data_IF_052282817430
#
_entry.id   IF_052282817430
#
_cell.length_a   1.000
_cell.length_b   1.000
_cell.length_c   1.000
_cell.angle_alpha   90.00
_cell.angle_beta   90.00
_cell.angle_gamma   90.00
#
_symmetry.space_group_name_H-M   'P 1'
#
loop_
_entity.id
_entity.type
_entity.pdbx_description
1 polymer ?
#
# COMPACT_ATOMS: atom_id res chain seq x y z
N UNK A 1 30.92 18.75 4.62
CA UNK A 1 29.66 19.19 5.15
C UNK A 1 28.34 18.22 4.53
N UNK A 2 27.89 17.68 4.79
CA UNK A 2 26.94 16.77 4.24
C UNK A 2 25.84 17.33 3.10
N UNK A 3 25.74 16.73 1.79
CA UNK A 3 24.81 16.90 0.82
C UNK A 3 23.51 16.40 1.42
N UNK A 4 22.30 16.87 1.07
CA UNK A 4 21.22 15.71 1.84
C UNK A 4 20.16 16.13 0.49
N UNK A 5 19.74 15.03 -0.41
CA UNK A 5 18.67 15.05 -1.19
C UNK A 5 17.58 15.52 -0.53
N UNK A 6 16.71 15.63 -1.06
CA UNK A 6 14.88 15.43 -1.00
C UNK A 6 14.40 15.51 -2.21
N UNK A 7 13.79 13.91 -2.26
CA UNK A 7 13.69 13.38 -3.62
C UNK A 7 11.95 13.60 -3.77
N UNK A 8 11.65 13.69 -4.33
CA UNK A 8 10.28 13.98 -4.91
C UNK A 8 9.81 12.92 -5.39
N UNK A 9 9.05 11.79 -4.85
CA UNK A 9 8.99 10.56 -5.17
C UNK A 9 7.43 10.32 -6.07
N UNK A 10 6.68 11.80 -6.44
CA UNK A 10 5.71 11.10 -7.77
C UNK A 10 5.92 12.25 -8.75
N UNK A 11 5.71 11.63 -9.96
CA UNK A 11 6.06 12.25 -11.40
C UNK A 11 4.41 12.85 -11.79
N UNK A 12 3.19 12.52 -11.46
CA UNK A 12 1.89 12.86 -11.80
C UNK A 12 1.89 14.73 -12.38
N UNK A 13 1.03 14.90 -12.77
CA UNK A 13 0.80 16.26 -13.21
C UNK A 13 -0.17 16.69 -12.18
N UNK A 14 -0.08 17.83 -11.63
CA UNK A 14 -0.82 18.36 -10.50
C UNK A 14 -0.34 18.03 -8.98
N UNK A 15 0.99 16.80 -8.39
CA UNK A 15 1.11 16.40 -7.78
C UNK A 15 1.18 17.43 -6.46
N UNK A 16 0.87 17.28 -5.03
CA UNK A 16 1.53 18.10 -3.85
C UNK A 16 2.95 17.77 -3.56
N UNK A 17 3.42 16.30 -3.94
CA UNK A 17 4.97 15.98 -3.28
C UNK A 17 6.06 17.35 -3.31
N UNK A 18 5.97 17.91 -4.51
CA UNK A 18 7.23 19.01 -4.46
C UNK A 18 7.08 19.93 -3.84
N UNK A 19 5.54 20.56 -3.27
CA UNK A 19 5.58 21.97 -2.29
C UNK A 19 5.79 21.24 -1.16
N UNK A 20 5.26 19.95 -0.65
CA UNK A 20 6.32 19.74 0.37
C UNK A 20 7.58 19.26 0.42
N UNK A 21 8.24 18.64 -0.56
CA UNK A 21 9.68 18.75 -0.54
C UNK A 21 10.13 20.06 -0.64
N UNK A 22 9.98 21.36 -1.10
CA UNK A 22 10.09 22.90 -0.69
C UNK A 22 9.93 23.09 0.62
N UNK A 23 8.94 22.34 1.54
CA UNK A 23 8.89 22.74 2.50
C UNK A 23 9.62 22.29 3.72
N UNK A 24 9.85 21.17 3.61
CA UNK A 24 11.34 20.19 3.96
C UNK A 24 12.23 20.71 3.85
N UNK A 25 12.83 21.28 2.50
CA UNK A 25 14.51 22.00 2.35
C UNK A 25 14.21 23.53 3.51
N UNK A 26 13.07 24.29 3.60
CA UNK A 26 12.73 25.07 4.28
C UNK A 26 13.18 24.76 6.11
N UNK A 27 12.32 23.59 6.12
CA UNK A 27 13.15 22.87 7.47
C UNK A 27 14.64 23.27 7.84
N UNK A 28 15.20 22.87 6.48
CA UNK A 28 17.03 22.99 6.85
C UNK A 28 17.80 23.84 6.80
N UNK A 29 16.63 25.17 6.35
CA UNK A 29 17.66 26.22 5.94
C UNK A 29 18.13 26.84 7.21
N UNK A 30 19.46 27.61 6.93
CA UNK A 30 19.97 27.74 8.17
C UNK A 30 20.98 26.80 8.86
N UNK A 31 21.09 25.41 8.83
CA UNK A 31 21.95 24.81 9.02
C UNK A 31 23.48 24.55 8.78
N UNK A 32 24.27 24.98 9.71
CA UNK A 32 25.56 24.56 9.18
C UNK A 32 26.65 23.67 8.49
N UNK A 33 25.94 22.39 9.04
CA UNK A 33 26.48 21.27 9.45
C UNK A 33 26.17 20.38 7.93
N UNK A 34 25.36 20.87 7.24
CA UNK A 34 23.99 20.26 5.94
C UNK A 34 23.99 21.12 4.82
N UNK A 35 23.47 20.76 3.95
CA UNK A 35 22.97 21.50 2.64
C UNK A 35 22.34 20.25 1.97
N UNK A 36 20.96 21.17 1.39
CA UNK A 36 19.62 20.03 1.19
C UNK A 36 19.50 21.00 -0.01
N UNK A 37 19.48 20.10 -1.26
CA UNK A 37 18.99 20.08 -2.69
C UNK A 37 17.68 19.50 -2.64
N UNK A 38 16.40 19.97 -3.54
CA UNK A 38 15.29 18.94 -3.79
C UNK A 38 15.77 18.15 -4.99
N UNK A 39 15.73 17.01 -5.84
CA UNK A 39 15.80 16.45 -6.50
C UNK A 39 14.26 15.80 -6.92
N UNK A 40 13.50 16.56 -7.90
CA UNK A 40 12.22 15.71 -8.83
C UNK A 40 12.73 15.03 -9.97
N UNK A 41 11.99 14.03 -9.29
CA UNK A 41 11.86 12.82 -10.28
C UNK A 41 11.00 13.04 -11.32
N UNK A 42 10.11 14.20 -11.53
CA UNK A 42 9.95 14.54 -13.20
C UNK A 42 10.37 14.93 -13.43
N UNK A 43 11.92 15.44 -13.15
CA UNK A 43 12.92 16.23 -14.60
C UNK A 43 14.03 15.40 -14.89
N UNK A 44 13.87 14.21 -14.54
CA UNK A 44 14.61 12.66 -15.03
C UNK A 44 13.91 12.02 -15.96
N UNK A 45 12.85 11.95 -16.53
CA UNK A 45 11.96 11.40 -16.98
C UNK A 45 12.30 9.64 -16.91
N UNK A 46 12.19 9.24 -15.84
CA UNK A 46 12.75 7.70 -15.23
C UNK A 46 11.53 6.80 -15.49
N UNK A 47 10.93 6.35 -16.90
CA UNK A 47 10.19 5.37 -16.85
C UNK A 47 10.01 3.99 -16.45
N UNK A 48 9.00 3.40 -16.19
CA UNK A 48 9.14 1.79 -15.12
C UNK A 48 9.62 1.28 -15.91
N UNK A 49 11.09 0.51 -15.30
CA UNK A 49 11.80 -0.41 -15.64
C UNK A 49 12.18 0.13 -16.97
N UNK A 50 13.24 0.90 -17.64
CA UNK A 50 13.37 1.63 -18.72
C UNK A 50 14.48 1.23 -19.45
N UNK A 51 15.71 0.49 -18.00
CA UNK A 51 17.13 0.13 -18.38
C UNK A 51 16.28 -1.33 -18.40
N UNK A 52 16.94 -2.18 -19.58
CA UNK A 52 17.42 -3.76 -19.74
C UNK A 52 17.98 -4.39 -18.60
N UNK A 53 18.86 -3.44 -18.08
CA UNK A 53 19.92 -4.36 -16.79
C UNK A 53 19.37 -3.71 -15.61
N UNK A 54 19.01 -4.30 -14.35
CA UNK A 54 18.71 -4.07 -13.12
C UNK A 54 19.83 -2.45 -12.99
N UNK A 55 19.60 -2.31 -12.17
CA UNK A 55 20.25 -0.61 -11.93
C UNK A 55 21.13 -0.78 -10.53
N UNK A 56 21.19 -2.22 -9.75
CA UNK A 56 21.83 -3.11 -8.62
C UNK A 56 23.18 -2.97 -8.89
N UNK A 57 23.29 -3.62 -10.91
CA UNK A 57 25.00 -3.71 -11.47
C UNK A 57 25.42 -2.08 -12.07
N UNK A 58 24.57 -1.22 -11.74
CA UNK A 58 25.29 0.17 -12.26
C UNK A 58 25.48 0.01 -13.86
N UNK A 59 24.97 -1.03 -14.42
CA UNK A 59 24.73 -0.81 -15.89
C UNK A 59 24.02 0.46 -16.33
N UNK A 60 24.15 1.01 -17.13
CA UNK A 60 22.55 2.20 -17.63
C UNK A 60 23.08 2.57 -19.03
N UNK A 61 22.08 2.05 -20.03
CA UNK A 61 22.07 2.45 -21.34
C UNK A 61 21.58 3.88 -21.32
N UNK A 62 20.64 4.45 -20.98
CA UNK A 62 20.44 5.39 -21.54
C UNK A 62 21.00 6.78 -20.63
N UNK A 63 20.85 7.78 -21.55
CA UNK A 63 21.16 9.16 -20.95
C UNK A 63 20.67 9.80 -19.78
N UNK A 64 19.54 9.77 -19.23
CA UNK A 64 18.27 10.11 -18.54
C UNK A 64 18.75 9.57 -17.12
N UNK A 65 19.12 8.27 -16.90
CA UNK A 65 19.54 7.27 -16.23
C UNK A 65 20.46 7.45 -15.57
N UNK A 66 21.48 7.48 -16.77
CA UNK A 66 23.13 8.33 -16.02
C UNK A 66 22.86 8.96 -15.32
N UNK A 67 22.29 10.37 -15.99
CA UNK A 67 21.75 11.86 -15.18
C UNK A 67 21.86 11.84 -13.77
N UNK A 68 20.82 10.93 -13.32
CA UNK A 68 20.03 10.42 -12.17
C UNK A 68 20.90 9.94 -11.13
N UNK A 69 21.38 8.69 -11.74
CA UNK A 69 22.66 8.02 -10.98
C UNK A 69 23.58 8.92 -10.63
N UNK A 70 24.13 10.01 -11.30
CA UNK A 70 25.29 10.78 -11.60
C UNK A 70 24.70 11.75 -9.67
N UNK A 71 23.51 12.42 -10.04
CA UNK A 71 23.03 13.28 -9.41
C UNK A 71 22.60 12.92 -7.74
N UNK A 72 22.38 11.30 -7.86
CA UNK A 72 21.92 10.38 -6.58
C UNK A 72 23.30 10.24 -5.86
N UNK A 73 24.86 9.78 -6.80
CA UNK A 73 26.04 9.20 -6.20
C UNK A 73 26.77 10.90 -5.71
N UNK A 74 26.26 11.86 -5.88
CA UNK A 74 26.69 13.17 -5.21
C UNK A 74 26.09 13.34 -3.95
N UNK A 75 25.46 12.79 -3.44
CA UNK A 75 24.48 13.09 -2.51
C UNK A 75 24.63 12.18 -1.26
N UNK A 76 24.83 12.41 -0.10
CA UNK A 76 25.08 11.73 1.14
C UNK A 76 24.63 11.24 1.84
N UNK A 77 22.54 11.65 1.96
CA UNK A 77 21.83 11.38 2.27
C UNK A 77 20.67 11.38 1.66
N UNK A 78 19.32 11.20 2.20
CA UNK A 78 18.12 11.12 1.52
C UNK A 78 17.17 11.35 2.45
N UNK A 79 15.90 12.24 2.28
CA UNK A 79 14.40 12.31 2.59
C UNK A 79 13.61 12.40 1.21
N UNK A 80 12.97 11.00 1.52
CA UNK A 80 12.36 10.88 0.38
C UNK A 80 10.78 11.27 0.34
N UNK A 81 9.85 11.97 -0.07
CA UNK A 81 8.61 12.67 -0.33
C UNK A 81 7.87 11.77 -0.81
N UNK A 82 7.55 10.65 -0.61
CA UNK A 82 6.45 9.72 -1.30
C UNK A 82 5.05 9.82 -1.25
N UNK A 83 4.26 10.34 -2.54
CA UNK A 83 2.87 10.14 -2.41
C UNK A 83 2.47 8.85 -1.47
N UNK A 84 1.27 9.45 -0.91
CA UNK A 84 0.32 8.00 -0.53
C UNK A 84 -0.86 7.58 -1.49
N UNK A 85 -0.63 6.08 -1.94
CA UNK A 85 -1.91 5.50 -2.82
C UNK A 85 -1.88 4.48 -2.09
N UNK A 86 -3.17 4.38 -1.83
CA UNK A 86 -4.40 3.39 -1.56
C UNK A 86 -3.72 3.07 -0.46
N UNK A 87 -3.16 4.07 0.48
CA UNK A 87 -2.41 3.49 2.23
C UNK A 87 -0.91 2.48 1.92
N UNK A 88 -0.82 2.86 0.26
CA UNK A 88 0.72 2.62 0.18
C UNK A 88 1.47 3.40 -0.67
N UNK A 89 3.05 3.43 -0.98
CA UNK A 89 3.91 4.44 -1.22
C UNK A 89 4.02 4.24 -2.76
N UNK A 90 3.64 2.91 -3.24
CA UNK A 90 3.80 2.41 -4.55
C UNK A 90 2.68 2.47 -5.58
N UNK A 91 3.08 2.93 -6.52
CA UNK A 91 2.36 3.49 -7.75
C UNK A 91 2.23 2.24 -8.79
N UNK A 92 2.99 1.22 -8.70
CA UNK A 92 3.17 -0.18 -9.09
C UNK A 92 2.36 -0.57 -8.65
N UNK A 93 2.16 -0.45 -7.85
CA UNK A 93 1.05 -2.05 -6.75
C UNK A 93 -0.45 -1.80 -6.95
N UNK A 94 -0.74 -1.00 -7.67
CA UNK A 94 -2.14 -0.67 -8.63
C UNK A 94 -3.04 -2.10 -8.31
N UNK A 95 -3.92 -2.06 -7.13
CA UNK A 95 -4.50 -3.24 -7.15
C UNK A 95 -5.43 -3.40 -8.22
N UNK A 96 -5.84 -4.87 -9.22
CA UNK A 96 -6.69 -4.65 -10.47
C UNK A 96 -7.38 -5.05 -9.66
N UNK A 97 -7.89 -5.80 -8.56
CA UNK A 97 -9.13 -6.91 -8.14
C UNK A 97 -9.48 -5.55 -6.14
N UNK A 98 -10.58 -5.27 -6.43
CA UNK A 98 -11.59 -4.88 -5.37
C UNK A 98 -12.62 -5.79 -4.49
N UNK A 99 -12.40 -6.52 -3.23
CA UNK A 99 -12.45 -7.44 -2.49
C UNK A 99 -13.90 -6.70 -1.34
N UNK A 100 -14.85 -6.73 -1.35
CA UNK A 100 -15.74 -6.28 -0.41
C UNK A 100 -16.45 -7.59 -0.05
N UNK A 101 -15.93 -7.33 1.68
CA UNK A 101 -16.42 -8.72 2.28
C UNK A 101 -17.09 -7.81 3.47
N UNK A 102 -18.78 -8.67 2.96
CA UNK A 102 -19.92 -7.82 4.11
C UNK A 102 -20.30 -8.84 4.81
N UNK A 103 -19.81 -8.59 6.33
CA UNK A 103 -20.18 -9.47 7.68
C UNK A 103 -21.01 -8.88 8.36
N UNK A 104 -22.70 -9.46 8.69
CA UNK A 104 -23.55 -8.90 9.26
C UNK A 104 -23.68 -9.51 11.17
N UNK A 105 -24.23 -8.81 11.74
CA UNK A 105 -24.23 -9.14 13.06
C UNK A 105 -25.47 -10.29 13.26
N UNK A 106 -25.47 -10.46 14.40
CA UNK A 106 -26.54 -11.08 14.41
C UNK A 106 -28.05 -10.48 15.18
N UNK A 107 -27.63 -9.02 15.84
CA UNK A 107 -27.81 -8.21 16.29
C UNK A 107 -27.22 -6.86 16.40
N UNK A 108 -28.09 -5.84 16.53
CA UNK A 108 -26.73 -4.18 16.18
C UNK A 108 -26.11 -3.83 17.40
N UNK A 109 -24.59 -4.42 17.20
CA UNK A 109 -23.54 -4.08 18.72
C UNK A 109 -22.40 -3.81 18.08
N UNK A 110 -22.19 -2.24 18.37
CA UNK A 110 -21.22 -1.68 17.98
C UNK A 110 -19.52 -2.05 18.70
N UNK A 111 -19.92 -3.18 19.85
CA UNK A 111 -18.71 -3.98 20.54
C UNK A 111 -18.56 -4.67 20.15
N UNK A 112 -19.34 -5.41 19.40
CA UNK A 112 -19.02 -7.09 18.75
C UNK A 112 -18.50 -6.61 17.41
N UNK A 113 -18.96 -5.15 16.78
CA UNK A 113 -18.17 -4.97 15.76
C UNK A 113 -16.88 -4.84 16.18
N UNK A 114 -16.22 -3.73 16.66
CA UNK A 114 -15.04 -3.35 17.50
C UNK A 114 -14.48 -4.95 17.89
N UNK A 115 -14.49 -5.40 18.45
CA UNK A 115 -13.94 -6.55 18.87
C UNK A 115 -13.24 -7.83 17.73
N UNK A 116 -14.34 -7.90 16.85
CA UNK A 116 -13.94 -8.56 15.18
C UNK A 116 -12.83 -7.92 14.54
N UNK A 117 -13.36 -6.77 14.99
CA UNK A 117 -12.01 -6.25 13.63
C UNK A 117 -10.72 -6.07 14.30
N UNK A 118 -10.75 -6.28 15.63
CA UNK A 118 -9.66 -6.70 16.29
C UNK A 118 -9.09 -7.64 16.46
N UNK A 119 -9.61 -8.83 16.34
CA UNK A 119 -8.94 -10.38 16.57
C UNK A 119 -8.64 -10.61 14.74
N UNK A 120 -9.81 -9.50 13.78
CA UNK A 120 -8.86 -10.03 12.57
C UNK A 120 -7.55 -9.29 12.21
N UNK A 121 -7.18 -7.96 12.94
CA UNK A 121 -6.07 -7.32 12.84
C UNK A 121 -5.06 -8.25 13.81
N UNK A 122 -5.57 -8.62 14.99
CA UNK A 122 -4.44 -9.27 15.77
C UNK A 122 -4.03 -10.96 14.70
N UNK A 123 -4.89 -11.63 14.04
CA UNK A 123 -4.69 -12.51 12.97
C UNK A 123 -3.96 -12.14 12.17
N UNK A 124 -3.80 -11.14 11.05
CA UNK A 124 -3.16 -10.42 9.85
C UNK A 124 -1.55 -10.39 10.96
N UNK A 125 -1.10 -9.59 11.84
CA UNK A 125 -0.33 -9.32 12.67
C UNK A 125 0.14 -10.49 13.10
N UNK A 126 -0.45 -11.74 13.44
CA UNK A 126 0.27 -12.79 13.65
C UNK A 126 1.10 -13.74 12.65
N UNK A 127 0.54 -13.56 11.42
CA UNK A 127 0.84 -14.22 10.09
C UNK A 127 2.70 -13.93 9.85
N UNK A 128 3.40 -14.59 9.99
CA UNK A 128 4.53 -14.60 9.45
C UNK A 128 5.59 -13.58 7.84
N UNK A 129 4.04 -14.24 6.58
CA UNK A 129 3.84 -13.59 5.60
C UNK A 129 2.18 -13.57 4.95
N UNK A 130 2.33 -11.78 5.05
CA UNK A 130 0.80 -11.97 4.79
C UNK A 130 0.44 -12.79 2.81
N UNK A 131 -1.00 -13.27 2.84
CA UNK A 131 -1.02 -13.69 1.60
C UNK A 131 -0.42 -13.24 0.62
N UNK A 132 -0.08 -14.26 -0.42
CA UNK A 132 0.70 -13.18 -1.77
C UNK A 132 -0.70 -12.97 -2.66
N UNK A 133 -0.62 -11.43 -3.12
CA UNK A 133 -1.52 -10.81 -3.78
C UNK A 133 -2.10 -9.61 -3.17
N UNK A 134 -2.55 -10.39 -1.89
CA UNK A 134 -2.88 -9.28 -0.75
C UNK A 134 -1.98 -7.56 -0.94
N UNK A 135 -2.62 -6.58 -1.15
CA UNK A 135 -2.03 -5.22 -0.99
C UNK A 135 -1.96 -3.80 0.25
N UNK A 136 -3.85 -4.22 0.27
CA UNK A 136 -4.27 -3.27 1.25
C UNK A 136 -5.41 -4.06 2.26
N UNK A 137 -5.97 -3.71 3.34
CA UNK A 137 -7.44 -4.08 3.61
C UNK A 137 -7.54 -3.10 4.91
N UNK A 138 -8.97 -2.01 4.75
CA UNK A 138 -9.68 -1.58 5.79
C UNK A 138 -10.67 -2.24 6.02
N UNK A 139 -10.83 -1.82 7.06
CA UNK A 139 -12.55 -2.63 7.93
C UNK A 139 -13.14 -0.84 8.16
N UNK A 140 -14.65 -0.94 7.70
CA UNK A 140 -15.57 -0.16 8.63
C UNK A 140 -16.44 -0.64 9.04
N UNK A 141 -17.03 -0.11 10.41
CA UNK A 141 -18.49 -0.96 11.53
C UNK A 141 -19.25 -0.12 10.72
N UNK A 142 -20.43 -0.01 10.55
CA UNK A 142 -21.66 0.51 10.45
C UNK A 142 -21.87 1.27 11.00
N UNK A 143 -22.89 2.35 10.52
CA UNK A 143 -23.29 3.35 11.70
C UNK A 143 -24.58 3.05 12.55
N UNK A 144 -25.06 1.97 11.77
CA UNK A 144 -26.12 1.06 12.25
C UNK A 144 -26.03 0.04 13.29
N UNK A 145 -24.55 0.22 13.55
CA UNK A 145 -23.86 -1.19 14.41
C UNK A 145 -24.38 -2.70 13.77
N UNK A 146 -24.80 -2.93 12.35
CA UNK A 146 -25.27 -4.06 12.38
C UNK A 146 -24.18 -5.13 11.01
N UNK A 147 -23.04 -3.96 10.71
CA UNK A 147 -22.19 -4.92 9.68
C UNK A 147 -20.76 -4.20 10.30
N UNK A 148 -19.79 -5.08 9.72
CA UNK A 148 -18.55 -4.93 9.58
C UNK A 148 -18.73 -5.19 7.73
N UNK A 149 -17.93 -4.29 7.35
CA UNK A 149 -17.56 -4.50 5.78
C UNK A 149 -15.71 -4.73 5.85
N UNK A 150 -15.10 -5.22 4.80
CA UNK A 150 -13.80 -5.04 4.78
C UNK A 150 -14.11 -5.22 3.40
N UNK A 151 -13.12 -3.86 2.72
CA UNK A 151 -12.43 -3.37 1.61
C UNK A 151 -11.35 -3.65 1.72
N UNK A 152 -10.82 -4.96 1.06
CA UNK A 152 -9.37 -5.22 0.45
C UNK A 152 -8.98 -5.44 -1.09
N UNK A 153 -7.77 -4.73 -1.39
CA UNK A 153 -7.41 -4.58 -2.59
C UNK A 153 -6.35 -5.81 -2.67
N UNK A 154 -6.63 -6.57 -4.53
CA UNK A 154 -5.81 -7.45 -4.45
C UNK A 154 -5.41 -7.58 -5.46
N UNK A 155 -4.01 -8.01 -6.14
CA UNK A 155 -3.18 -7.61 -7.40
C UNK A 155 -4.20 -8.18 -8.50
N UNK A 156 -5.14 -9.10 -7.86
CA UNK A 156 -6.52 -9.56 -9.09
C UNK A 156 -7.36 -10.96 -8.56
N UNK A 157 -8.49 -10.67 -8.84
CA UNK A 157 -9.80 -11.57 -8.30
C UNK A 157 -8.92 -13.28 -7.70
N UNK A 158 -8.37 -14.10 -8.80
CA UNK A 158 -7.36 -15.30 -8.66
C UNK A 158 -6.69 -15.47 -7.27
N UNK A 159 -5.59 -14.25 -7.04
CA UNK A 159 -5.28 -14.09 -5.91
C UNK A 159 -5.84 -14.21 -4.66
N UNK A 160 -6.78 -13.63 -4.52
CA UNK A 160 -8.07 -13.64 -3.28
C UNK A 160 -8.52 -15.22 -3.34
N UNK A 161 -9.15 -15.57 -4.16
CA UNK A 161 -9.45 -16.77 -4.10
C UNK A 161 -8.82 -17.88 -4.14
N UNK A 162 -7.27 -17.79 -4.31
CA UNK A 162 -6.43 -18.90 -3.96
C UNK A 162 -6.04 -18.54 -2.58
N UNK A 163 -6.25 -17.31 -1.92
CA UNK A 163 -5.61 -16.96 -0.33
C UNK A 163 -6.94 -17.68 0.52
N UNK A 164 -7.96 -18.13 -0.17
CA UNK A 164 -9.01 -18.39 0.72
C UNK A 164 -9.56 -20.20 0.00
N UNK A 165 -8.74 -20.50 -0.80
CA UNK A 165 -9.02 -22.23 -1.34
C UNK A 165 -9.01 -22.89 0.45
N UNK A 166 -9.24 -23.88 0.47
CA UNK A 166 -8.60 -25.04 1.30
C UNK A 166 -7.28 -25.22 0.71
N UNK A 167 -6.01 -25.46 1.26
CA UNK A 167 -4.85 -25.95 0.16
C UNK A 167 -4.99 -27.58 -0.34
N UNK A 168 -5.83 -27.12 -1.27
CA UNK A 168 -5.97 -27.89 -2.13
C UNK A 168 -5.07 -29.25 -2.67
N UNK A 169 -3.53 -29.47 -2.01
CA UNK A 169 -2.56 -30.09 -2.14
C UNK A 169 -2.27 -29.63 -1.15
N UNK A 170 -2.62 -30.26 0.15
CA UNK A 170 -2.01 -30.44 1.55
C UNK A 170 -0.40 -29.74 2.19
N UNK A 171 -0.09 -28.71 1.67
CA UNK A 171 0.95 -27.98 2.24
C UNK A 171 0.67 -26.29 1.50
N UNK A 172 0.46 -25.62 2.34
CA UNK A 172 0.05 -23.72 2.23
C UNK A 172 -0.95 -23.59 3.35
N UNK A 173 0.04 -22.15 3.67
CA UNK A 173 -0.95 -21.18 4.73
C UNK A 173 -1.64 -20.81 3.82
N UNK A 174 -3.15 -21.13 3.94
CA UNK A 174 -4.51 -20.40 3.44
C UNK A 174 -4.91 -19.41 4.45
N UNK A 175 -5.39 -18.65 4.10
CA UNK A 175 -6.01 -16.97 5.26
C UNK A 175 -7.19 -17.84 6.08
N UNK A 176 -6.92 -18.77 6.47
CA UNK A 176 -8.19 -19.38 7.50
C UNK A 176 -8.14 -20.46 8.64
N UNK A 177 -6.32 -21.40 7.86
CA UNK A 177 -5.90 -22.30 9.12
C UNK A 177 -5.08 -22.28 9.90
N UNK A 178 -4.63 -21.04 10.46
CA UNK A 178 -3.97 -20.44 11.46
C UNK A 178 -5.29 -20.62 12.95
N UNK A 179 -4.22 -20.76 14.05
CA UNK A 179 -5.40 -20.55 15.11
C UNK A 179 -6.01 -19.14 15.71
N UNK A 180 -5.17 -18.15 15.37
CA UNK A 180 -5.70 -16.88 14.84
C UNK A 180 -6.68 -16.59 13.77
N UNK A 181 -6.84 -16.91 12.94
CA UNK A 181 -7.83 -17.27 11.66
C UNK A 181 -8.85 -17.83 12.08
N UNK A 182 -8.92 -18.31 13.02
CA UNK A 182 -10.32 -19.88 13.84
C UNK A 182 -11.03 -18.61 14.20
N UNK A 183 -10.14 -18.12 15.62
CA UNK A 183 -10.62 -17.30 16.41
C UNK A 183 -11.47 -16.05 16.06
N UNK A 184 -11.25 -15.65 14.83
CA UNK A 184 -12.00 -14.36 14.03
C UNK A 184 -13.61 -14.94 13.58
N UNK A 185 -13.83 -16.24 13.37
CA UNK A 185 -15.10 -16.98 13.24
C UNK A 185 -15.72 -17.39 14.66
N UNK A 186 -15.07 -17.70 15.35
CA UNK A 186 -15.73 -17.38 17.06
C UNK A 186 -16.31 -16.57 17.88
N UNK A 187 -16.27 -15.36 16.89
CA UNK A 187 -16.38 -14.07 17.70
C UNK A 187 -18.07 -13.89 18.46
N UNK A 188 -18.30 -14.24 19.28
CA UNK A 188 -19.88 -14.23 19.75
C UNK A 188 -20.96 -13.11 19.04
N UNK A 189 -21.73 -13.03 18.80
CA UNK A 189 -23.08 -12.13 17.65
C UNK A 189 -22.50 -11.97 16.19
N UNK A 190 -21.69 -12.44 16.22
CA UNK A 190 -21.51 -12.51 14.23
C UNK A 190 -22.55 -13.59 13.66
N UNK A 191 -23.46 -13.09 12.49
CA UNK A 191 -23.91 -13.56 11.71
C UNK A 191 -23.16 -15.04 10.74
N UNK A 192 -23.49 -16.40 10.59
CA UNK A 192 -22.81 -16.81 9.47
C UNK A 192 -22.65 -16.90 8.13
N UNK A 193 -23.95 -15.93 8.02
CA UNK A 193 -23.80 -15.86 7.22
C UNK A 193 -23.22 -14.41 6.47
N UNK A 194 -22.55 -14.45 5.23
CA UNK A 194 -21.60 -13.61 4.88
C UNK A 194 -21.97 -13.43 2.84
N UNK A 195 -21.19 -12.38 2.61
CA UNK A 195 -20.96 -11.80 1.13
C UNK A 195 -19.62 -11.80 1.03
N UNK A 196 -19.24 -12.25 -0.35
CA UNK A 196 -18.11 -11.75 -0.83
C UNK A 196 -18.38 -11.26 -1.97
N UNK A 197 -17.76 -10.18 -2.30
CA UNK A 197 -17.89 -9.72 -3.94
C UNK A 197 -16.51 -9.00 -4.82
N UNK A 198 -15.82 -9.52 -5.42
CA UNK A 198 -14.86 -9.49 -6.37
C UNK A 198 -15.19 -8.18 -7.31
N UNK A 199 -14.23 -7.22 -7.53
CA UNK A 199 -14.82 -6.23 -8.59
C UNK A 199 -13.39 -5.82 -9.62
N UNK A 200 -13.19 -6.33 -10.54
CA UNK A 200 -12.28 -5.47 -10.68
C UNK A 200 -11.96 -3.97 -11.59
N UNK A 201 -11.05 -3.49 -11.67
CA UNK A 201 -10.97 -1.65 -11.47
C UNK A 201 -10.93 -1.90 -13.45
N UNK A 202 -12.14 -1.25 -13.82
CA UNK A 202 -12.50 -0.58 -15.12
C UNK A 202 -11.73 0.63 -15.62
N UNK A 203 -11.49 1.56 -14.85
CA UNK A 203 -11.66 2.48 -14.82
C UNK A 203 -11.08 4.03 -13.20
N UNK A 204 -10.66 5.06 -13.38
CA UNK A 204 -10.57 5.83 -11.94
C UNK A 204 -10.98 6.69 -12.29
N UNK A 205 -11.14 7.92 -11.37
CA UNK A 205 -11.62 9.07 -11.95
C UNK A 205 -11.03 9.55 -9.84
N UNK A 206 -9.85 10.84 -9.91
CA UNK A 206 -9.35 11.18 -9.04
C UNK A 206 -9.99 12.60 -8.75
N UNK A 207 -10.96 12.40 -7.33
CA UNK A 207 -11.29 14.28 -7.74
C UNK A 207 -10.09 15.00 -6.89
N UNK A 208 -9.52 15.78 -8.22
CA UNK A 208 -8.39 16.42 -7.19
C UNK A 208 -7.79 17.51 -8.45
N UNK A 209 -8.53 17.65 -9.79
CA UNK A 209 -7.66 18.76 -10.47
C UNK A 209 -8.64 19.88 -10.40
N UNK A 210 -8.49 20.80 -9.34
CA UNK A 210 -8.63 22.04 -9.48
C UNK A 210 -8.10 22.82 -9.26
#
# INVERSE_FOLDING_TARGET
MLRIGIIVGSTRPGRKARAIAEWVHGQGAGRPDAKFEVVDLADYDLAHLDEPIPAVFGQYSHDHTRAWSATISGLDAFVVVVPEYNHSFDEAANATCLVGVRRPLERPDPETQRARVGTVLTALGADVAPPRGLRAATFFASADAATVINLAEWANADAHRAALAPAYFGEGAGLGDSPAWRATREVPGISPQYDVRRYELVGAVEAGAA
#
